data_IF_991226078886
#
_entry.id   IF_991226078886
#
_cell.length_a   1.000
_cell.length_b   1.000
_cell.length_c   1.000
_cell.angle_alpha   90.00
_cell.angle_beta   90.00
_cell.angle_gamma   90.00
#
_symmetry.space_group_name_H-M   'P 1'
#
loop_
_entity.id
_entity.type
_entity.pdbx_description
1 polymer ?
#
# COMPACT_ATOMS: atom_id res chain seq x y z
N UNK A 1 -26.06 4.41 21.30
CA UNK A 1 -26.14 6.12 20.92
C UNK A 1 -27.19 6.02 21.87
N UNK A 2 -27.59 7.17 22.18
CA UNK A 2 -29.02 7.96 22.70
C UNK A 2 -28.94 9.50 22.76
N UNK A 3 -29.98 9.97 22.18
CA UNK A 3 -30.20 11.36 22.04
C UNK A 3 -31.57 11.62 23.75
N UNK A 4 -30.81 12.70 24.31
CA UNK A 4 -32.06 13.19 25.27
C UNK A 4 -32.49 14.42 24.80
N UNK A 5 -33.74 14.87 25.46
CA UNK A 5 -34.51 16.07 25.45
C UNK A 5 -33.43 17.39 25.60
N UNK A 6 -33.52 18.28 24.79
CA UNK A 6 -32.87 19.50 24.83
C UNK A 6 -33.15 20.31 25.89
N UNK A 7 -34.43 20.03 26.55
CA UNK A 7 -35.46 21.09 27.18
C UNK A 7 -33.89 20.43 29.10
N UNK A 8 -33.47 22.10 29.78
CA UNK A 8 -32.83 22.08 30.60
C UNK A 8 -33.49 20.96 31.88
N UNK A 9 -32.43 20.26 32.46
CA UNK A 9 -32.60 18.96 33.31
C UNK A 9 -33.98 18.06 32.79
N UNK A 10 -33.68 17.41 31.32
CA UNK A 10 -34.81 16.92 31.02
C UNK A 10 -33.78 15.56 30.03
N UNK A 11 -34.30 13.95 30.77
CA UNK A 11 -33.42 13.08 30.51
C UNK A 11 -34.18 12.04 29.67
N UNK A 12 -35.69 12.66 29.17
CA UNK A 12 -36.28 11.71 28.30
C UNK A 12 -35.62 11.19 26.96
N UNK A 13 -35.44 10.16 26.87
CA UNK A 13 -34.66 10.16 25.65
C UNK A 13 -35.90 9.97 24.61
N UNK A 14 -35.27 10.31 23.08
CA UNK A 14 -36.32 10.86 21.53
C UNK A 14 -35.86 9.23 21.09
N UNK A 15 -36.97 9.17 20.78
CA UNK A 15 -36.94 7.86 20.10
C UNK A 15 -36.34 7.82 18.55
N UNK A 16 -35.83 6.74 17.81
CA UNK A 16 -35.29 6.82 16.62
C UNK A 16 -36.09 7.20 15.52
N UNK A 17 -37.57 6.95 15.84
CA UNK A 17 -38.81 7.23 14.90
C UNK A 17 -38.37 8.77 14.77
N UNK A 18 -38.94 9.69 15.51
CA UNK A 18 -38.93 10.83 15.86
C UNK A 18 -37.47 11.63 15.38
N UNK A 19 -36.34 11.20 15.74
CA UNK A 19 -35.09 11.60 15.52
C UNK A 19 -35.18 11.33 13.57
N UNK A 20 -35.37 10.16 13.18
CA UNK A 20 -35.57 10.24 11.47
C UNK A 20 -36.33 10.97 10.69
N UNK A 21 -37.57 11.15 11.76
CA UNK A 21 -38.61 12.40 10.82
C UNK A 21 -37.66 13.28 10.56
N UNK A 22 -37.39 13.70 11.80
CA UNK A 22 -37.10 15.64 12.30
C UNK A 22 -35.73 15.96 11.71
N UNK A 23 -34.86 15.42 11.32
CA UNK A 23 -33.87 15.34 10.63
C UNK A 23 -34.24 15.26 9.22
N UNK A 24 -33.43 16.39 8.44
CA UNK A 24 -33.57 16.63 6.67
C UNK A 24 -32.27 15.77 6.14
N UNK A 25 -31.58 16.28 6.57
CA UNK A 25 -30.13 16.05 6.03
C UNK A 25 -29.57 14.58 5.84
N UNK A 26 -29.42 13.51 4.90
CA UNK A 26 -29.65 12.49 4.46
C UNK A 26 -28.63 12.06 5.24
N UNK A 27 -27.06 12.53 5.01
CA UNK A 27 -25.98 12.44 5.66
C UNK A 27 -26.19 12.38 6.78
N UNK A 28 -26.61 13.12 7.85
CA UNK A 28 -27.07 13.22 8.98
C UNK A 28 -27.85 11.94 9.45
N UNK A 29 -28.90 11.99 8.65
CA UNK A 29 -29.61 10.27 9.06
C UNK A 29 -29.04 9.04 9.19
N UNK A 30 -27.96 9.09 7.73
CA UNK A 30 -27.23 7.91 7.86
C UNK A 30 -26.02 7.82 8.49
N UNK A 31 -25.06 8.72 9.13
CA UNK A 31 -25.09 8.74 10.63
C UNK A 31 -25.36 8.12 12.08
N UNK A 32 -26.62 8.91 11.88
CA UNK A 32 -27.33 8.43 13.17
C UNK A 32 -28.00 6.64 13.16
N UNK A 33 -28.21 6.21 11.35
CA UNK A 33 -28.47 4.58 11.77
C UNK A 33 -27.13 4.22 12.01
N UNK A 34 -26.01 4.13 11.38
CA UNK A 34 -24.88 4.02 11.60
C UNK A 34 -24.60 3.52 13.35
N UNK A 35 -24.52 5.18 13.69
CA UNK A 35 -24.16 4.54 15.63
C UNK A 35 -25.70 3.88 16.21
N UNK A 36 -26.57 3.82 15.90
CA UNK A 36 -27.83 3.65 16.41
C UNK A 36 -27.80 1.80 16.46
N UNK A 37 -27.22 1.52 15.46
CA UNK A 37 -26.57 0.07 14.89
C UNK A 37 -25.49 -0.89 15.25
N UNK A 38 -24.39 0.03 15.35
CA UNK A 38 -22.96 -0.07 16.00
C UNK A 38 -22.79 -0.99 16.95
N UNK A 39 -23.51 -1.12 17.76
CA UNK A 39 -23.41 -1.97 18.85
C UNK A 39 -23.45 -3.10 18.05
N UNK A 40 -24.89 -3.48 17.31
CA UNK A 40 -25.48 -5.12 17.42
C UNK A 40 -24.82 -5.60 16.02
N UNK A 41 -24.01 -4.63 15.03
CA UNK A 41 -22.69 -5.00 14.08
C UNK A 41 -21.35 -5.48 14.87
N UNK A 42 -21.22 -4.69 15.85
CA UNK A 42 -19.76 -5.12 16.55
C UNK A 42 -19.76 -6.33 17.68
N UNK A 43 -21.17 -6.73 18.09
CA UNK A 43 -21.41 -7.94 18.88
C UNK A 43 -21.91 -9.07 17.44
N UNK A 44 -21.90 -8.80 16.17
CA UNK A 44 -22.39 -10.08 15.31
C UNK A 44 -21.14 -10.45 14.64
N UNK A 45 -20.36 -11.37 15.03
CA UNK A 45 -19.17 -11.98 14.12
C UNK A 45 -19.42 -11.70 12.65
N UNK A 46 -20.45 -12.19 12.29
CA UNK A 46 -20.60 -12.54 10.84
C UNK A 46 -20.96 -10.45 10.10
N UNK A 47 -20.80 -9.83 11.05
CA UNK A 47 -21.23 -8.74 10.29
C UNK A 47 -19.98 -7.66 10.42
N UNK A 48 -19.43 -7.21 9.28
CA UNK A 48 -18.43 -5.90 9.56
C UNK A 48 -18.55 -4.73 8.86
N UNK A 49 -18.45 -3.29 9.54
CA UNK A 49 -18.73 -2.24 8.83
C UNK A 49 -17.37 -2.57 7.36
N UNK A 50 -17.67 -1.08 6.68
CA UNK A 50 -16.57 -0.99 5.41
C UNK A 50 -16.08 0.32 6.20
N UNK A 51 -14.91 0.27 5.70
CA UNK A 51 -13.37 0.64 7.00
C UNK A 51 -13.36 2.53 6.04
N UNK A 52 -14.37 2.63 4.91
CA UNK A 52 -14.26 3.81 4.47
C UNK A 52 -14.99 4.76 4.86
N UNK A 53 -14.50 5.86 4.57
CA UNK A 53 -14.88 7.23 5.32
C UNK A 53 -16.36 7.56 4.81
N UNK A 54 -17.91 7.84 5.37
CA UNK A 54 -18.93 8.28 5.14
C UNK A 54 -19.37 7.24 4.19
N UNK A 55 -19.54 5.62 4.28
CA UNK A 55 -19.74 4.72 3.91
C UNK A 55 -20.33 3.77 5.23
N UNK A 56 -21.55 3.59 5.20
CA UNK A 56 -22.28 3.15 6.19
C UNK A 56 -22.81 2.01 5.89
N UNK A 57 -22.28 0.87 4.10
CA UNK A 57 -22.48 -0.29 4.24
C UNK A 57 -21.87 -1.24 5.62
N UNK A 58 -22.44 -2.52 5.47
CA UNK A 58 -22.35 -3.75 6.26
C UNK A 58 -21.73 -4.84 5.16
N UNK A 59 -20.66 -5.30 5.47
CA UNK A 59 -20.63 -6.95 4.88
C UNK A 59 -20.40 -7.85 5.78
N UNK A 60 -21.93 -8.81 5.23
CA UNK A 60 -22.17 -10.22 5.74
C UNK A 60 -21.66 -11.41 5.17
N UNK A 61 -20.64 -12.29 5.94
CA UNK A 61 -20.14 -13.52 5.67
C UNK A 61 -20.75 -14.73 6.05
N UNK A 62 -20.09 -15.74 5.57
CA UNK A 62 -21.14 -17.20 6.23
C UNK A 62 -20.38 -17.48 7.66
N UNK A 63 -18.91 -17.39 7.30
CA UNK A 63 -18.00 -17.59 8.67
C UNK A 63 -16.93 -16.55 8.60
N UNK A 64 -16.24 -16.32 9.65
CA UNK A 64 -15.59 -15.13 9.86
C UNK A 64 -14.23 -15.83 9.32
N UNK A 65 -13.09 -15.59 8.18
CA UNK A 65 -12.30 -15.67 7.67
C UNK A 65 -11.38 -14.25 7.77
N UNK A 66 -10.21 -14.86 7.26
CA UNK A 66 -9.31 -13.44 7.37
C UNK A 66 -9.21 -13.28 5.37
N UNK A 67 -10.00 -12.99 4.96
CA UNK A 67 -10.39 -13.33 3.78
C UNK A 67 -10.81 -11.35 3.19
N UNK A 68 -10.40 -11.19 2.05
CA UNK A 68 -10.73 -9.64 1.17
C UNK A 68 -11.83 -9.78 0.84
N UNK A 69 -12.61 -8.85 0.88
CA UNK A 69 -14.44 -8.48 0.66
C UNK A 69 -14.08 -7.28 0.23
N UNK A 70 -15.14 -7.20 -0.82
CA UNK A 70 -15.27 -5.98 -1.69
C UNK A 70 -16.56 -5.30 -1.14
N UNK A 71 -16.35 -3.85 -0.49
CA UNK A 71 -17.77 -3.16 -0.32
C UNK A 71 -17.83 -2.41 -1.94
N UNK A 72 -20.06 -2.72 -1.73
CA UNK A 72 -20.05 -1.93 -2.68
C UNK A 72 -19.38 -0.21 -3.10
N UNK A 73 -19.05 0.25 -2.10
CA UNK A 73 -18.49 1.79 -2.63
C UNK A 73 -16.65 1.41 -3.53
N UNK A 74 -16.34 0.23 -3.55
CA UNK A 74 -15.32 -0.78 -4.14
C UNK A 74 -14.18 -0.63 -2.94
N UNK A 75 -14.47 -0.23 -2.20
CA UNK A 75 -13.49 -0.58 -1.07
C UNK A 75 -12.82 -1.91 -0.87
N UNK A 76 -11.90 -2.96 -0.89
CA UNK A 76 -11.39 -3.60 -0.34
C UNK A 76 -10.40 -3.89 0.77
N UNK A 77 -11.19 -4.49 1.52
CA UNK A 77 -10.43 -4.68 3.02
C UNK A 77 -10.71 -6.20 3.73
N UNK A 78 -10.04 -6.27 4.86
CA UNK A 78 -9.93 -7.74 5.56
C UNK A 78 -11.00 -8.31 6.32
N UNK A 79 -12.04 -9.07 6.07
CA UNK A 79 -12.78 -9.10 7.21
C UNK A 79 -12.79 -8.92 8.61
N UNK A 80 -11.80 -9.94 8.42
CA UNK A 80 -10.97 -10.20 10.25
C UNK A 80 -10.41 -9.27 11.14
N UNK A 81 -9.32 -8.69 10.34
CA UNK A 81 -8.91 -7.18 11.00
C UNK A 81 -9.99 -5.53 10.61
N UNK A 82 -10.27 -5.46 9.55
CA UNK A 82 -11.14 -4.53 9.20
C UNK A 82 -10.04 -3.44 8.95
N UNK A 83 -8.64 -3.87 8.63
CA UNK A 83 -8.02 -2.66 7.77
C UNK A 83 -8.05 -3.00 6.00
N UNK A 84 -7.01 -2.11 5.75
CA UNK A 84 -7.03 -2.59 3.98
C UNK A 84 -6.35 -3.86 3.68
N UNK A 85 -6.77 -4.62 3.04
CA UNK A 85 -6.58 -6.21 2.25
C UNK A 85 -4.72 -6.13 2.42
N UNK A 86 -4.13 -6.81 3.07
CA UNK A 86 -2.66 -7.34 3.33
C UNK A 86 -2.16 -8.13 2.77
N UNK A 87 -2.09 -8.54 2.36
CA UNK A 87 -1.54 -10.02 1.74
C UNK A 87 -0.02 -9.59 1.32
N UNK A 88 0.87 -9.87 1.75
CA UNK A 88 1.20 -11.50 2.46
C UNK A 88 1.13 -11.64 3.55
N UNK A 89 0.95 -10.44 4.65
CA UNK A 89 0.98 -10.43 6.19
C UNK A 89 -0.20 -10.87 7.03
N UNK A 90 0.32 -11.11 8.03
CA UNK A 90 -0.89 -11.95 8.74
C UNK A 90 -1.33 -10.75 9.91
N UNK A 91 -2.78 -10.68 10.06
CA UNK A 91 -3.36 -9.75 10.56
C UNK A 91 -2.60 -9.31 12.10
N UNK A 92 -2.16 -10.13 12.55
CA UNK A 92 -1.96 -10.04 14.00
C UNK A 92 -0.41 -9.08 13.73
N UNK A 93 0.64 -9.10 12.94
CA UNK A 93 1.73 -8.94 13.14
C UNK A 93 1.47 -7.57 12.12
N UNK A 94 0.33 -7.47 11.29
CA UNK A 94 0.04 -6.05 10.72
C UNK A 94 -0.16 -5.06 11.93
N UNK A 95 -1.37 -5.61 13.12
CA UNK A 95 -1.60 -4.39 13.91
C UNK A 95 -0.57 -4.48 15.43
N UNK A 96 0.41 -4.98 15.30
CA UNK A 96 1.91 -4.80 15.92
C UNK A 96 2.48 -4.04 15.29
N UNK A 97 2.59 -3.80 13.73
CA UNK A 97 3.28 -2.93 12.97
C UNK A 97 2.48 -1.77 13.43
N UNK A 98 1.31 -1.12 12.82
CA UNK A 98 1.00 0.22 12.91
C UNK A 98 0.58 0.39 13.97
N UNK A 99 0.86 -0.46 15.18
CA UNK A 99 0.92 0.19 16.80
C UNK A 99 2.19 1.00 16.88
N UNK A 100 2.99 0.09 16.75
CA UNK A 100 4.61 0.51 16.70
C UNK A 100 4.45 1.67 15.55
N UNK A 101 4.20 1.92 14.25
CA UNK A 101 4.31 3.17 13.55
C UNK A 101 3.98 4.62 14.63
N UNK A 102 2.61 4.46 15.20
CA UNK A 102 2.21 5.13 15.57
C UNK A 102 2.67 5.73 17.03
N UNK A 103 3.33 5.00 17.65
CA UNK A 103 3.72 5.28 19.02
C UNK A 103 5.19 6.56 18.65
N UNK A 104 5.69 6.03 17.36
CA UNK A 104 6.88 5.98 16.58
C UNK A 104 6.70 7.37 15.24
N UNK A 105 5.69 8.47 15.62
CA UNK A 105 5.13 9.61 15.10
C UNK A 105 6.11 9.79 14.57
N UNK A 106 7.38 10.47 15.08
CA UNK A 106 8.11 11.67 14.34
C UNK A 106 9.05 10.95 13.93
N UNK A 107 9.28 9.67 13.67
CA UNK A 107 10.51 8.99 13.33
C UNK A 107 9.40 8.64 11.67
N UNK A 108 8.15 8.36 11.81
CA UNK A 108 7.92 7.91 10.91
C UNK A 108 7.12 9.23 9.91
N UNK A 109 7.28 10.86 10.63
CA UNK A 109 7.02 11.99 9.71
C UNK A 109 8.28 12.50 9.01
N UNK A 110 9.33 11.91 9.84
CA UNK A 110 10.42 12.46 8.95
C UNK A 110 11.24 12.08 7.51
N UNK A 111 10.95 10.44 8.15
CA UNK A 111 11.09 9.30 6.55
C UNK A 111 10.06 9.61 5.59
N UNK A 112 8.88 10.30 5.93
CA UNK A 112 8.02 10.78 4.83
C UNK A 112 7.96 11.91 3.98
N UNK A 113 9.76 12.47 4.64
CA UNK A 113 9.77 13.72 3.89
C UNK A 113 9.74 13.62 2.35
N UNK A 114 8.92 14.36 1.53
CA UNK A 114 8.90 14.58 -0.12
C UNK A 114 9.81 15.13 -0.23
N UNK A 115 11.12 15.46 0.39
CA UNK A 115 12.53 16.19 -0.51
C UNK A 115 13.71 15.38 -0.04
N UNK A 116 14.20 15.06 -0.97
CA UNK A 116 15.39 14.36 -1.06
C UNK A 116 16.60 15.26 -2.07
N UNK A 117 17.90 15.20 -1.75
CA UNK A 117 19.42 15.54 -2.69
C UNK A 117 19.38 14.85 -3.62
N UNK A 118 20.06 15.18 -4.88
CA UNK A 118 20.42 14.03 -5.85
C UNK A 118 21.72 14.09 -4.84
N UNK A 119 22.36 12.40 -5.22
CA UNK A 119 23.52 12.01 -4.49
C UNK A 119 24.60 12.15 -5.52
N UNK A 120 24.68 13.09 -6.78
CA UNK A 120 25.73 13.51 -7.77
C UNK A 120 25.61 14.92 -7.38
N UNK A 121 24.62 15.75 -7.30
CA UNK A 121 24.53 16.91 -7.48
C UNK A 121 24.58 17.59 -6.75
N UNK A 122 23.78 17.26 -5.43
CA UNK A 122 23.19 17.88 -3.94
C UNK A 122 21.62 19.33 -4.44
N UNK A 123 21.39 18.86 -5.54
CA UNK A 123 20.24 19.51 -5.72
C UNK A 123 19.12 19.12 -4.97
N UNK A 124 18.60 19.90 -4.56
CA UNK A 124 17.00 19.62 -3.84
C UNK A 124 15.89 19.34 -4.89
N UNK A 125 15.34 17.94 -4.48
CA UNK A 125 14.34 17.47 -5.64
C UNK A 125 13.53 16.96 -4.56
N UNK A 126 12.11 17.32 -5.01
CA UNK A 126 10.84 16.94 -4.42
C UNK A 126 9.86 15.89 -5.29
N UNK A 127 9.70 14.75 -4.32
CA UNK A 127 9.09 13.71 -5.11
C UNK A 127 7.64 14.19 -5.85
N UNK A 128 7.05 13.92 -6.93
CA UNK A 128 6.45 14.13 -7.42
C UNK A 128 5.18 13.38 -8.09
N UNK A 129 5.81 12.25 -8.14
CA UNK A 129 5.44 11.01 -8.52
C UNK A 129 5.20 8.98 -8.15
N UNK A 130 4.76 8.15 -8.31
CA UNK A 130 4.92 7.22 -7.32
C UNK A 130 6.40 6.64 -8.10
N UNK A 131 6.49 6.32 -8.78
CA UNK A 131 8.13 6.13 -9.37
C UNK A 131 9.35 6.17 -8.45
N UNK A 132 9.75 5.00 -8.07
CA UNK A 132 11.08 5.35 -7.58
C UNK A 132 12.54 5.59 -8.49
N UNK A 133 12.16 5.75 -9.69
CA UNK A 133 13.27 6.00 -10.69
C UNK A 133 13.44 7.00 -10.95
N UNK A 134 14.43 7.68 -10.25
CA UNK A 134 14.77 9.19 -10.32
C UNK A 134 15.32 9.57 -11.43
N UNK A 135 15.41 10.59 -12.08
CA UNK A 135 16.23 11.25 -13.21
C UNK A 135 16.28 12.72 -12.79
N UNK A 136 17.72 13.07 -12.40
CA UNK A 136 18.24 14.20 -11.92
C UNK A 136 17.61 15.39 -12.67
N UNK A 137 16.95 16.18 -13.00
CA UNK A 137 16.59 17.24 -13.43
C UNK A 137 17.40 18.68 -14.16
N UNK A 138 18.51 19.16 -13.36
CA UNK A 138 19.96 19.55 -13.50
C UNK A 138 20.49 19.18 -14.83
N UNK A 139 20.30 19.96 -15.65
CA UNK A 139 20.88 19.55 -17.42
C UNK A 139 22.06 18.79 -17.45
N UNK A 140 23.21 19.56 -16.15
CA UNK A 140 24.54 19.24 -16.21
C UNK A 140 24.74 17.68 -15.33
N UNK A 141 24.13 17.17 -14.58
CA UNK A 141 24.14 16.23 -13.78
C UNK A 141 23.31 14.88 -14.52
N UNK A 142 22.09 15.10 -14.57
CA UNK A 142 21.01 13.78 -15.51
C UNK A 142 21.67 12.39 -15.22
N UNK A 143 21.97 12.10 -13.65
CA UNK A 143 21.76 10.58 -13.42
C UNK A 143 20.51 10.46 -12.74
N UNK A 144 20.64 8.81 -13.26
CA UNK A 144 19.61 8.21 -12.44
C UNK A 144 19.80 7.39 -11.34
N UNK A 145 18.99 7.59 -10.19
CA UNK A 145 19.14 7.14 -8.78
C UNK A 145 17.86 6.41 -8.45
N UNK A 146 17.99 6.09 -7.24
CA UNK A 146 16.28 5.25 -6.58
C UNK A 146 16.15 6.10 -5.82
N UNK A 147 15.08 6.20 -5.40
CA UNK A 147 14.41 7.48 -4.57
C UNK A 147 14.95 7.22 -3.17
N UNK A 148 14.69 5.29 -2.73
CA UNK A 148 14.87 4.94 -1.74
C UNK A 148 16.15 4.87 -1.24
N UNK A 149 17.35 3.96 -1.69
CA UNK A 149 18.51 3.69 -0.94
C UNK A 149 19.73 5.11 -1.55
N UNK A 150 19.23 6.39 -2.56
CA UNK A 150 20.06 6.85 -3.39
C UNK A 150 20.99 6.42 -4.09
N UNK A 151 21.58 4.94 -4.65
CA UNK A 151 22.05 4.51 -5.08
C UNK A 151 22.25 4.40 -6.98
N UNK A 152 22.89 3.98 -7.70
CA UNK A 152 22.43 4.28 -9.05
C UNK A 152 21.14 3.15 -9.26
N UNK A 153 20.64 3.49 -10.76
CA UNK A 153 19.75 3.14 -10.85
C UNK A 153 19.73 2.05 -11.57
N UNK A 154 20.82 1.94 -12.59
CA UNK A 154 21.04 0.49 -13.48
C UNK A 154 21.84 -1.14 -12.67
N UNK A 155 22.29 -0.47 -11.79
CA UNK A 155 22.42 -2.38 -10.52
C UNK A 155 21.35 -2.72 -10.52
N UNK A 156 19.65 -1.82 -10.14
CA UNK A 156 18.86 -2.43 -9.88
C UNK A 156 17.97 -3.38 -10.94
N UNK A 157 17.80 -4.56 -10.12
CA UNK A 157 17.04 -5.93 -10.70
C UNK A 157 18.15 -6.40 -11.46
N UNK A 158 19.75 -6.48 -11.03
CA UNK A 158 20.67 -7.50 -10.99
C UNK A 158 20.42 -8.25 -9.90
N UNK A 159 21.33 -9.63 -9.83
CA UNK A 159 21.32 -10.59 -8.94
C UNK A 159 22.14 -9.75 -7.94
N UNK A 160 23.15 -9.30 -7.85
CA UNK A 160 24.31 -9.23 -7.25
C UNK A 160 24.14 -7.80 -6.28
N UNK A 161 22.87 -6.70 -6.71
CA UNK A 161 22.29 -5.13 -6.44
C UNK A 161 21.62 -5.57 -5.73
N UNK A 162 20.95 -5.44 -4.05
CA UNK A 162 19.70 -5.37 -3.54
C UNK A 162 19.69 -4.34 -2.60
N UNK A 163 18.83 -3.54 -3.18
CA UNK A 163 18.60 -2.45 -2.36
C UNK A 163 17.35 -3.09 -0.97
N UNK A 164 16.55 -4.06 -1.27
CA UNK A 164 15.60 -3.99 -0.22
C UNK A 164 15.81 -5.23 0.70
N UNK A 165 17.07 -5.44 0.80
CA UNK A 165 17.77 -6.55 1.84
C UNK A 165 18.37 -5.97 2.79
N UNK A 166 18.19 -5.85 4.21
CA UNK A 166 18.32 -5.39 5.13
C UNK A 166 19.61 -6.19 5.74
N UNK A 167 21.29 -5.68 5.93
CA UNK A 167 21.95 -6.13 5.63
C UNK A 167 22.51 -6.31 8.02
N UNK A 168 22.61 -7.68 8.26
CA UNK A 168 22.39 -7.97 9.72
C UNK A 168 23.57 -8.03 10.40
N UNK A 169 25.08 -8.26 8.92
CA UNK A 169 26.24 -7.72 9.95
C UNK A 169 26.73 -6.97 11.04
N UNK A 170 25.96 -5.65 10.83
CA UNK A 170 26.23 -4.90 11.89
C UNK A 170 25.49 -4.74 12.77
N UNK A 171 24.47 -5.12 12.87
CA UNK A 171 24.15 -5.55 14.20
C UNK A 171 24.48 -6.72 15.19
N UNK A 172 24.89 -7.90 14.23
CA UNK A 172 25.92 -8.84 14.94
C UNK A 172 27.04 -8.61 15.49
N UNK A 173 27.87 -7.07 15.29
CA UNK A 173 29.20 -6.60 15.60
C UNK A 173 28.44 -5.96 17.02
N UNK A 174 27.44 -5.60 17.15
CA UNK A 174 26.82 -5.09 18.66
C UNK A 174 27.61 -5.71 19.87
N UNK A 175 28.59 -5.25 20.44
CA UNK A 175 28.67 -6.06 21.95
C UNK A 175 27.54 -5.49 23.38
N UNK A 176 27.20 -4.62 22.50
CA UNK A 176 26.72 -3.96 24.40
C UNK A 176 25.62 -3.62 24.48
N UNK A 177 24.54 -3.47 25.09
CA UNK A 177 23.25 -3.47 25.31
C UNK A 177 22.65 -1.94 24.56
N UNK A 178 23.27 -1.02 24.40
CA UNK A 178 23.01 0.41 24.01
C UNK A 178 23.31 0.21 22.37
N UNK A 179 24.20 -0.97 21.78
CA UNK A 179 24.53 -1.19 20.16
C UNK A 179 23.32 -1.44 19.83
N UNK A 180 23.09 -2.81 20.73
CA UNK A 180 22.07 -3.66 20.53
C UNK A 180 20.61 -2.73 20.03
N UNK A 181 20.15 -2.02 21.21
CA UNK A 181 18.80 -1.06 21.23
C UNK A 181 19.14 -0.11 19.55
N UNK A 182 20.55 0.50 19.04
CA UNK A 182 20.51 1.33 18.03
C UNK A 182 20.45 0.05 16.66
N UNK A 183 21.33 -0.88 16.28
CA UNK A 183 20.85 -1.66 15.43
C UNK A 183 19.25 -2.13 15.67
N UNK A 184 18.57 -2.40 16.40
CA UNK A 184 17.32 -2.85 16.53
C UNK A 184 16.15 -1.49 15.93
N UNK A 185 16.73 -0.45 15.91
CA UNK A 185 16.50 0.93 15.67
C UNK A 185 16.67 1.39 14.23
N UNK A 186 18.05 0.37 13.36
CA UNK A 186 18.34 0.93 12.65
C UNK A 186 17.71 0.31 11.40
N UNK A 187 17.27 -1.34 11.94
CA UNK A 187 16.51 -2.22 11.15
C UNK A 187 15.09 -2.08 11.06
N UNK A 188 14.61 -1.09 12.46
CA UNK A 188 12.90 -1.05 12.14
C UNK A 188 13.06 0.25 11.59
N UNK A 189 14.06 1.39 11.14
CA UNK A 189 14.06 2.40 10.20
C UNK A 189 14.26 2.18 8.58
N UNK A 190 15.12 0.78 8.54
CA UNK A 190 15.08 0.36 7.03
C UNK A 190 13.63 -0.06 6.67
N UNK A 191 12.76 -0.54 7.49
CA UNK A 191 11.46 -1.26 7.03
C UNK A 191 10.40 -0.41 7.07
N UNK A 192 10.59 0.44 7.81
CA UNK A 192 9.66 1.68 7.85
C UNK A 192 9.75 2.37 6.69
N UNK A 193 10.53 2.91 6.30
CA UNK A 193 10.94 3.46 5.40
C UNK A 193 10.44 2.76 4.00
N UNK A 194 10.67 1.84 3.82
CA UNK A 194 10.01 1.18 2.70
C UNK A 194 8.72 1.05 2.50
N UNK A 195 8.28 0.66 3.80
CA UNK A 195 6.49 1.06 3.86
C UNK A 195 5.99 1.99 3.82
N UNK A 196 6.90 2.80 4.45
CA UNK A 196 5.88 4.48 3.74
C UNK A 196 6.41 5.00 2.44
N UNK A 197 7.68 4.54 2.25
CA UNK A 197 7.46 5.16 0.34
C UNK A 197 6.51 4.56 -0.44
N UNK A 198 6.36 2.69 -0.01
CA UNK A 198 5.61 2.63 -1.15
C UNK A 198 3.81 3.24 -0.82
N UNK A 199 3.46 3.29 0.60
CA UNK A 199 2.72 4.21 0.92
C UNK A 199 2.45 5.17 0.02
N UNK A 200 3.12 6.12 -0.09
CA UNK A 200 2.95 7.45 -0.33
C UNK A 200 3.07 7.15 -2.12
N UNK A 201 4.05 6.33 -2.38
CA UNK A 201 3.85 6.12 -4.16
C UNK A 201 2.65 5.80 -4.41
N UNK A 202 1.95 4.86 -3.30
CA UNK A 202 0.29 4.35 -4.09
C UNK A 202 -0.66 5.79 -4.09
N UNK A 203 -0.02 6.82 -3.32
CA UNK A 203 -1.22 7.80 -3.20
C UNK A 203 -1.10 9.09 -4.20
N UNK A 204 0.27 8.59 -4.98
CA UNK A 204 1.23 9.35 -6.13
C UNK A 204 0.35 8.32 -7.19
N UNK A 205 0.25 7.42 -7.57
CA UNK A 205 -0.57 6.38 -8.63
C UNK A 205 -1.55 6.84 -8.75
N UNK A 206 -2.57 6.66 -7.43
CA UNK A 206 -3.54 6.69 -7.57
C UNK A 206 -4.34 8.15 -8.23
N UNK A 207 -3.15 9.27 -8.57
CA UNK A 207 -3.66 9.86 -9.13
C UNK A 207 -3.22 9.77 -11.30
N UNK A 208 -2.88 9.09 -11.21
CA UNK A 208 -2.84 7.90 -12.74
C UNK A 208 -4.02 7.67 -13.26
N UNK A 209 -5.19 7.53 -12.24
CA UNK A 209 -6.30 6.78 -12.99
C UNK A 209 -6.85 8.52 -14.03
N UNK A 210 -6.73 9.13 -13.64
CA UNK A 210 -7.55 10.88 -13.90
C UNK A 210 -6.54 10.80 -15.58
N UNK A 211 -5.13 10.73 -15.59
CA UNK A 211 -3.99 10.77 -16.73
C UNK A 211 -4.83 9.63 -17.64
N UNK A 212 -4.55 8.35 -17.26
CA UNK A 212 -5.02 7.42 -17.77
C UNK A 212 -6.45 7.30 -18.34
N UNK A 213 -7.47 8.13 -17.89
CA UNK A 213 -8.93 8.11 -18.49
C UNK A 213 -8.80 9.22 -19.68
N UNK A 214 -7.88 10.32 -19.41
CA UNK A 214 -7.48 11.02 -20.74
C UNK A 214 -6.99 10.29 -21.95
N UNK A 215 -6.07 9.86 -21.66
CA UNK A 215 -4.92 8.80 -23.19
C UNK A 215 -6.45 7.73 -23.14
N UNK A 216 -6.99 7.14 -22.40
CA UNK A 216 -7.81 6.50 -22.80
C UNK A 216 -8.92 7.20 -24.34
N UNK A 217 -9.46 8.05 -23.57
CA UNK A 217 -10.68 9.14 -24.56
C UNK A 217 -9.82 9.78 -25.73
N UNK A 218 -8.44 10.18 -25.99
CA UNK A 218 -7.51 10.20 -26.82
C UNK A 218 -7.24 9.07 -27.81
N UNK A 219 -7.09 8.11 -27.32
CA UNK A 219 -7.01 6.58 -28.14
C UNK A 219 -8.35 6.02 -29.01
N UNK A 220 -9.34 6.32 -28.59
CA UNK A 220 -10.66 6.61 -28.66
C UNK A 220 -10.69 7.08 -30.03
N UNK A 221 -10.57 8.36 -30.14
CA UNK A 221 -10.64 9.62 -31.14
C UNK A 221 -9.43 8.88 -32.13
N UNK A 222 -8.31 8.18 -32.38
CA UNK A 222 -8.03 7.44 -32.74
C UNK A 222 -8.40 6.18 -33.33
N UNK A 223 -9.32 5.70 -33.67
CA UNK A 223 -10.31 5.05 -34.21
C UNK A 223 -10.22 3.40 -33.00
N UNK A 224 -9.34 3.44 -31.81
CA UNK A 224 -9.98 2.43 -30.58
C UNK A 224 -11.34 2.15 -30.05
N UNK A 225 -11.53 1.22 -30.11
CA UNK A 225 -12.70 0.84 -29.25
C UNK A 225 -12.81 1.12 -27.51
N UNK A 226 -13.97 1.47 -27.05
CA UNK A 226 -13.68 1.28 -25.63
C UNK A 226 -13.48 0.39 -25.20
N UNK A 227 -13.54 -1.14 -25.38
CA UNK A 227 -12.66 -2.27 -24.97
C UNK A 227 -11.22 -2.08 -25.15
N UNK A 228 -10.66 -1.77 -26.14
CA UNK A 228 -9.40 -1.51 -26.71
C UNK A 228 -8.92 -0.84 -25.64
N UNK A 229 -9.19 -0.27 -25.27
CA UNK A 229 -8.63 1.22 -23.90
C UNK A 229 -8.19 0.88 -22.88
N UNK A 230 -9.52 -0.28 -22.44
CA UNK A 230 -9.54 -0.68 -20.86
C UNK A 230 -8.11 -1.45 -20.51
N UNK A 231 -7.28 -1.55 -21.19
CA UNK A 231 -5.61 -2.00 -20.45
C UNK A 231 -5.43 -1.55 -20.26
N UNK A 232 -5.62 0.16 -20.16
CA UNK A 232 -4.62 0.95 -19.49
C UNK A 232 -5.06 0.80 -17.95
N UNK A 233 -6.58 0.98 -17.94
CA UNK A 233 -7.20 1.32 -16.42
C UNK A 233 -6.69 -0.18 -15.68
N UNK A 234 -6.39 -1.50 -16.55
CA UNK A 234 -6.44 -2.33 -15.78
C UNK A 234 -4.90 -1.91 -15.59
N UNK A 235 -3.89 -2.20 -15.82
CA UNK A 235 -2.53 -1.52 -15.64
C UNK A 235 -2.21 -0.76 -14.71
N UNK A 236 -3.04 0.54 -14.04
CA UNK A 236 -3.15 1.42 -12.84
C UNK A 236 -3.60 0.19 -11.57
N UNK A 237 -5.20 -0.22 -12.03
CA UNK A 237 -5.47 -1.14 -11.40
C UNK A 237 -3.78 -2.13 -10.72
N UNK A 238 -3.80 -2.62 -11.35
CA UNK A 238 -2.24 -4.12 -11.41
C UNK A 238 -1.16 -3.11 -10.29
N UNK A 239 -1.06 -1.96 -11.16
CA UNK A 239 0.24 -1.21 -10.45
C UNK A 239 -0.10 -0.88 -8.76
N UNK A 240 -1.05 -0.13 -8.43
CA UNK A 240 -1.92 0.11 -7.41
C UNK A 240 -1.91 -1.03 -6.26
N UNK A 241 -2.44 -2.57 -7.00
CA UNK A 241 -2.52 -3.74 -6.07
C UNK A 241 -0.85 -4.23 -6.03
N UNK A 242 0.04 -4.35 -6.79
CA UNK A 242 1.39 -4.33 -6.55
C UNK A 242 2.16 -3.38 -5.12
N UNK A 243 1.81 -1.81 -5.51
CA UNK A 243 2.55 -1.21 -4.46
C UNK A 243 1.67 -1.84 -2.92
N UNK A 244 0.38 -1.99 -2.77
CA UNK A 244 -0.68 -1.93 -1.55
C UNK A 244 0.39 -3.94 -1.32
N UNK A 245 0.79 -4.44 -2.42
CA UNK A 245 0.87 -5.80 -1.75
C UNK A 245 2.71 -5.58 -1.35
N UNK A 246 3.35 -4.75 -1.99
CA UNK A 246 5.04 -4.54 -1.37
C UNK A 246 4.90 -4.07 -0.27
N UNK A 247 4.11 -2.71 0.14
CA UNK A 247 3.96 -2.08 1.04
C UNK A 247 3.58 -2.99 2.24
N UNK A 248 3.02 -4.24 2.15
CA UNK A 248 2.81 -5.18 3.19
C UNK A 248 3.72 -6.54 3.16
N UNK A 249 4.76 -6.27 2.19
CA UNK A 249 5.76 -7.42 2.52
C UNK A 249 7.26 -7.02 2.92
N UNK A 250 7.02 -5.63 3.26
CA UNK A 250 8.33 -5.01 4.30
C UNK A 250 7.62 -5.26 5.77
N UNK A 251 6.64 -5.35 5.84
CA UNK A 251 5.72 -5.47 7.27
C UNK A 251 6.15 -7.19 7.27
N UNK A 252 5.55 -7.42 6.70
CA UNK A 252 5.92 -9.52 6.91
C UNK A 252 7.67 -9.17 7.03
N UNK A 253 8.10 -8.62 5.81
CA UNK A 253 9.93 -9.41 6.19
C UNK A 253 10.38 -8.86 7.44
N UNK A 254 9.96 -7.64 7.93
CA UNK A 254 10.36 -7.06 9.11
C UNK A 254 9.99 -8.06 10.64
N UNK A 255 9.12 -8.68 10.21
CA UNK A 255 8.71 -9.41 11.56
C UNK A 255 9.44 -11.14 11.86
N UNK A 256 9.94 -11.10 10.30
CA UNK A 256 10.90 -12.62 9.98
C UNK A 256 12.25 -12.86 10.33
N UNK A 257 12.42 -13.91 11.02
CA UNK A 257 12.94 -14.67 11.25
C UNK A 257 13.98 -14.85 10.16
N UNK A 258 15.46 -15.21 9.64
CA UNK A 258 16.20 -15.19 9.01
C UNK A 258 16.32 -16.19 8.51
N UNK A 259 15.85 -17.30 7.28
CA UNK A 259 15.81 -18.56 6.97
C UNK A 259 16.07 -19.02 5.82
N UNK A 260 16.62 -20.08 5.17
CA UNK A 260 16.60 -20.51 3.78
C UNK A 260 15.25 -19.75 2.66
N UNK A 261 13.89 -20.10 3.08
CA UNK A 261 12.99 -19.39 2.78
C UNK A 261 13.08 -17.95 2.78
N UNK A 262 12.98 -17.14 3.47
CA UNK A 262 13.66 -15.84 3.87
C UNK A 262 14.44 -15.22 2.20
N UNK A 263 15.62 -15.66 2.33
CA UNK A 263 15.94 -15.19 0.88
C UNK A 263 15.58 -15.87 -0.27
N UNK A 264 14.72 -16.72 -0.29
CA UNK A 264 13.85 -16.67 -1.52
C UNK A 264 12.70 -15.79 -1.55
N UNK A 265 11.89 -15.79 -0.70
CA UNK A 265 11.15 -14.21 -0.77
C UNK A 265 11.65 -12.79 -1.05
N UNK A 266 12.91 -12.92 -0.41
CA UNK A 266 14.12 -11.74 -0.74
C UNK A 266 13.91 -11.30 -2.05
N UNK A 267 14.17 -12.53 -3.01
CA UNK A 267 14.60 -12.36 -4.32
C UNK A 267 13.24 -11.99 -5.04
N UNK A 268 12.22 -12.83 -4.34
CA UNK A 268 10.92 -12.77 -5.43
C UNK A 268 10.20 -11.13 -4.79
N UNK A 269 10.64 -10.47 -3.76
CA UNK A 269 10.20 -8.87 -3.36
C UNK A 269 11.16 -8.17 -4.29
N UNK A 270 12.38 -8.05 -4.88
CA UNK A 270 13.07 -7.39 -5.37
C UNK A 270 12.68 -7.92 -6.72
N UNK A 271 12.38 -8.77 -7.45
CA UNK A 271 11.33 -9.12 -8.62
C UNK A 271 10.57 -8.41 -8.93
N UNK A 272 9.58 -8.26 -8.19
CA UNK A 272 8.50 -7.63 -7.61
C UNK A 272 8.52 -6.33 -7.82
N UNK A 273 9.65 -5.51 -6.82
CA UNK A 273 9.70 -4.58 -6.71
C UNK A 273 9.96 -3.54 -8.32
N UNK A 274 11.16 -3.99 -8.51
CA UNK A 274 11.89 -3.80 -9.82
C UNK A 274 10.54 -3.84 -10.77
N UNK A 275 9.89 -4.79 -10.92
CA UNK A 275 8.64 -4.99 -11.91
C UNK A 275 7.63 -4.17 -12.19
N UNK A 276 7.39 -3.45 -10.36
CA UNK A 276 6.52 -2.20 -10.72
C UNK A 276 7.32 -1.09 -10.83
N UNK A 277 8.41 -0.69 -10.23
CA UNK A 277 9.13 0.32 -10.69
C UNK A 277 9.11 1.11 -12.17
N UNK A 278 9.07 0.08 -13.23
CA UNK A 278 9.75 -0.24 -14.65
C UNK A 278 8.16 0.05 -14.96
N UNK A 279 6.77 -0.72 -14.53
CA UNK A 279 5.85 -0.03 -14.88
C UNK A 279 4.98 1.09 -14.50
N UNK A 280 5.55 1.88 -13.13
CA UNK A 280 5.14 2.64 -12.61
C UNK A 280 5.73 4.26 -13.80
N UNK A 281 7.42 3.77 -14.02
CA UNK A 281 7.65 5.02 -14.90
C UNK A 281 7.38 5.15 -15.91
N UNK A 282 6.88 3.89 -16.76
CA UNK A 282 6.39 4.03 -18.08
C UNK A 282 5.12 4.64 -17.81
N UNK A 283 4.44 4.27 -16.86
CA UNK A 283 2.80 4.69 -16.66
C UNK A 283 3.12 6.68 -16.52
N UNK A 284 4.39 7.09 -15.80
CA UNK A 284 4.30 8.19 -15.64
C UNK A 284 5.08 9.21 -16.57
N UNK A 285 5.36 8.51 -17.79
CA UNK A 285 6.82 8.82 -18.02
C UNK A 285 7.26 8.50 -19.70
N UNK A 286 7.04 7.83 -19.74
CA UNK A 286 7.22 7.16 -21.11
C UNK A 286 6.28 7.09 -22.32
N UNK A 287 5.12 6.61 -21.73
CA UNK A 287 3.57 6.47 -22.27
C UNK A 287 3.42 7.53 -23.52
N UNK A 288 4.25 9.21 -22.76
CA UNK A 288 3.38 10.10 -23.89
C UNK A 288 4.28 10.42 -24.79
N UNK A 289 5.66 9.41 -24.90
CA UNK A 289 7.15 9.52 -25.67
C UNK A 289 6.46 8.39 -26.58
N UNK A 290 5.78 7.42 -27.00
CA UNK A 290 5.65 6.53 -27.41
C UNK A 290 4.11 6.32 -28.61
N UNK A 291 4.54 5.83 -29.95
CA UNK A 291 3.38 6.14 -30.25
C UNK A 291 2.08 4.76 -29.96
N UNK A 292 1.11 5.20 -30.11
CA UNK A 292 -0.29 4.77 -29.94
C UNK A 292 -0.33 3.02 -30.14
N UNK A 293 0.40 2.60 -31.23
CA UNK A 293 0.29 1.18 -31.52
C UNK A 293 1.33 0.71 -30.39
N UNK A 294 2.37 1.19 -30.29
CA UNK A 294 3.73 0.46 -29.32
C UNK A 294 3.17 0.44 -27.84
N UNK A 295 2.36 1.72 -27.28
CA UNK A 295 1.64 1.73 -25.94
C UNK A 295 0.88 0.20 -25.49
N UNK A 296 0.10 -0.03 -26.72
CA UNK A 296 -0.55 -1.23 -26.21
C UNK A 296 -0.13 -2.89 -25.69
N UNK A 297 0.94 -3.14 -26.72
CA UNK A 297 1.67 -4.50 -26.33
C UNK A 297 2.55 -3.68 -25.03
N UNK A 298 3.73 -2.79 -24.83
CA UNK A 298 4.40 -2.53 -23.95
C UNK A 298 3.75 -2.25 -22.53
N UNK A 299 2.42 -2.04 -22.73
CA UNK A 299 1.72 -1.53 -21.23
C UNK A 299 1.31 -3.22 -20.48
N UNK A 300 0.84 -3.99 -21.57
CA UNK A 300 0.29 -5.00 -21.31
C UNK A 300 1.15 -6.32 -21.04
N UNK A 301 2.49 -5.91 -21.76
CA UNK A 301 3.65 -7.05 -21.07
C UNK A 301 4.14 -6.71 -19.57
N UNK A 302 4.28 -5.35 -19.41
CA UNK A 302 4.92 -4.76 -18.71
C UNK A 302 3.85 -5.56 -17.33
N UNK A 303 2.49 -4.89 -17.41
CA UNK A 303 1.06 -5.30 -16.13
C UNK A 303 1.53 -6.63 -15.80
N UNK A 304 1.30 -7.69 -17.11
CA UNK A 304 1.23 -9.04 -16.92
C UNK A 304 2.47 -9.82 -16.07
N UNK A 305 3.85 -9.15 -16.68
CA UNK A 305 5.11 -9.51 -15.61
C UNK A 305 4.92 -9.19 -14.16
N UNK A 306 4.51 -7.96 -14.21
CA UNK A 306 4.51 -7.28 -12.81
C UNK A 306 3.47 -8.15 -11.71
N UNK A 307 1.92 -8.36 -12.47
CA UNK A 307 1.41 -9.13 -11.97
C UNK A 307 1.45 -10.72 -11.34
N UNK A 308 2.47 -11.63 -12.46
CA UNK A 308 2.43 -12.51 -12.32
C UNK A 308 3.95 -12.43 -11.16
N UNK A 309 5.25 -11.97 -11.14
CA UNK A 309 5.86 -11.38 -10.08
C UNK A 309 4.94 -11.38 -8.66
N UNK A 310 3.76 -10.55 -8.56
CA UNK A 310 3.43 -10.49 -7.79
C UNK A 310 2.63 -11.53 -7.25
N UNK A 311 2.32 -13.03 -8.07
CA UNK A 311 1.81 -13.76 -7.87
C UNK A 311 3.11 -15.13 -7.29
N UNK A 312 3.87 -14.69 -7.75
CA UNK A 312 5.05 -15.98 -7.62
C UNK A 312 5.46 -15.56 -5.90
N UNK A 313 5.52 -14.59 -5.69
CA UNK A 313 5.70 -14.22 -4.24
C UNK A 313 4.80 -14.38 -3.27
N UNK A 314 2.97 -13.95 -3.51
CA UNK A 314 2.20 -14.94 -2.57
C UNK A 314 2.26 -16.10 -2.55
N UNK A 315 2.19 -16.72 -3.56
CA UNK A 315 2.33 -17.87 -3.41
C UNK A 315 3.57 -18.91 -2.77
N UNK A 316 4.69 -18.42 -3.07
CA UNK A 316 5.77 -18.77 -2.29
C UNK A 316 5.34 -18.68 -0.97
N UNK A 317 4.84 -17.46 -0.13
CA UNK A 317 4.39 -17.17 1.02
C UNK A 317 3.55 -17.78 1.62
N UNK A 318 2.10 -18.32 1.05
CA UNK A 318 1.33 -19.02 1.23
C UNK A 318 1.61 -20.53 1.25
N UNK A 319 2.44 -21.06 0.67
CA UNK A 319 3.15 -22.36 0.53
C UNK A 319 3.97 -22.48 1.53
N UNK A 320 4.63 -21.33 2.43
CA UNK A 320 4.98 -21.56 3.37
C UNK A 320 4.61 -21.12 5.06
N UNK A 321 3.64 -20.70 4.85
CA UNK A 321 2.33 -20.84 5.58
C UNK A 321 1.76 -21.99 6.34
N UNK A 322 0.97 -22.73 4.88
CA UNK A 322 0.97 -24.15 5.14
C UNK A 322 1.84 -24.98 5.24
N UNK A 323 3.13 -24.90 5.34
CA UNK A 323 4.56 -25.81 5.76
C UNK A 323 4.98 -25.26 7.16
N UNK A 324 4.03 -24.28 7.79
CA UNK A 324 4.95 -23.93 8.78
C UNK A 324 6.44 -23.21 8.92
N UNK A 325 6.91 -23.26 7.39
CA UNK A 325 8.16 -22.46 7.04
C UNK A 325 8.44 -21.37 7.95
N UNK A 326 7.71 -20.13 8.43
CA UNK A 326 7.96 -18.72 9.20
C UNK A 326 8.08 -18.86 9.94
N UNK A 327 9.34 -18.60 10.64
CA UNK A 327 9.56 -18.31 12.24
C UNK A 327 9.43 -16.80 12.27
N UNK A 328 9.03 -16.08 13.83
CA UNK A 328 8.90 -15.07 13.79
C UNK A 328 9.36 -14.42 14.78
N UNK A 329 10.06 -12.86 15.15
CA UNK A 329 10.57 -11.80 16.01
C UNK A 329 9.50 -11.36 16.66
N UNK A 330 9.42 -11.96 17.70
CA UNK A 330 8.36 -11.76 18.86
C UNK A 330 9.15 -10.47 19.97
N UNK A 331 9.50 -9.06 19.15
CA UNK A 331 9.96 -8.13 20.21
C UNK A 331 9.19 -6.96 20.44
#
# INVERSE_FOLDING_TARGET
FTISCPAHSCDILVDDNTVMRLITDSKVKLKYQHLITNSFVECNRLLKWCPAPDCHHVVKVQYPDAKPVRCKCGRQFCFNCGENWHDPVKCKWLRKWIKKCDDDSETSNWIAANTKECPKCHVTIEKDGGCNHMVCRNQNCKAEFCWVCLGPWEPHGSAWYNCNRYNEDDAKAARDAQERSRAALQRYLFYCNRYMNHMQSRRFEHKLYAQVKQKMEEMQQHNMSWIEVQFLKKAVDVLCQCRSTLMFTYVFAFYLKKNNQSIIFENNQADLENATEVLSGYLERDISQDSLQDIKQKVQDKYRYCESRRRVLLQHVHEGYDKDLWEYIED
#
